data_IF_934284541401
#
_entry.id   IF_934284541401
#
_cell.length_a   1.000
_cell.length_b   1.000
_cell.length_c   1.000
_cell.angle_alpha   90.00
_cell.angle_beta   90.00
_cell.angle_gamma   90.00
#
_symmetry.space_group_name_H-M   'P 1'
#
loop_
_entity.id
_entity.type
_entity.pdbx_description
1 polymer ?
#
# COMPACT_ATOMS: atom_id res chain seq x y z
N UNK A 1 -11.50 -5.36 -22.69
CA UNK A 1 -11.53 -5.67 -20.63
C UNK A 1 -10.24 -5.18 -20.20
N UNK A 2 -10.17 -4.01 -19.29
CA UNK A 2 -8.74 -3.93 -18.94
C UNK A 2 -7.67 -4.38 -18.36
N UNK A 3 -8.08 -5.96 -18.69
CA UNK A 3 -6.99 -6.73 -18.05
C UNK A 3 -6.82 -6.71 -16.86
N UNK A 4 -7.61 -6.45 -15.96
CA UNK A 4 -7.63 -6.18 -14.14
C UNK A 4 -8.53 -7.36 -13.97
N UNK A 5 -8.10 -7.86 -13.13
CA UNK A 5 -8.56 -8.96 -12.11
C UNK A 5 -9.81 -8.13 -11.06
N UNK A 6 -10.89 -8.54 -10.43
CA UNK A 6 -11.32 -8.54 -9.02
C UNK A 6 -10.63 -7.96 -8.13
N UNK A 7 -9.73 -8.69 -7.90
CA UNK A 7 -8.49 -8.69 -7.01
C UNK A 7 -7.37 -7.06 -7.28
N UNK A 8 -7.69 -7.56 -8.23
CA UNK A 8 -6.66 -5.93 -9.49
C UNK A 8 -7.75 -4.80 -8.40
N UNK A 9 -8.38 -4.15 -9.42
CA UNK A 9 -9.62 -3.04 -8.84
C UNK A 9 -9.62 -3.06 -7.76
N UNK A 10 -9.71 -4.20 -6.48
CA UNK A 10 -9.81 -3.89 -4.95
C UNK A 10 -8.30 -2.95 -4.95
N UNK A 11 -6.84 -3.76 -5.00
CA UNK A 11 -5.73 -3.93 -4.69
C UNK A 11 -5.79 -2.06 -5.21
N UNK A 12 -5.73 -1.72 -6.20
CA UNK A 12 -5.74 -0.35 -6.86
C UNK A 12 -6.48 0.43 -5.96
N UNK A 13 -7.83 0.17 -5.75
CA UNK A 13 -8.59 0.99 -5.37
C UNK A 13 -8.27 1.35 -3.64
N UNK A 14 -7.78 0.53 -3.03
CA UNK A 14 -7.08 0.62 -1.59
C UNK A 14 -5.85 1.39 -1.67
N UNK A 15 -5.00 0.81 -2.37
CA UNK A 15 -3.48 1.73 -3.06
C UNK A 15 -3.96 3.15 -3.13
N UNK A 16 -5.13 3.62 -3.77
CA UNK A 16 -5.65 5.16 -4.03
C UNK A 16 -5.48 5.76 -2.57
N UNK A 17 -6.28 5.46 -2.15
CA UNK A 17 -6.37 5.89 -0.78
C UNK A 17 -5.04 5.96 -0.02
N UNK A 18 -4.14 5.02 0.41
CA UNK A 18 -2.91 4.85 0.65
C UNK A 18 -2.37 5.87 0.43
N UNK A 19 -2.31 6.55 -1.21
CA UNK A 19 -1.32 7.30 -1.57
C UNK A 19 -2.06 8.56 -1.36
N UNK A 20 -3.23 8.72 -1.04
CA UNK A 20 -3.91 10.35 -0.64
C UNK A 20 -4.00 10.09 0.45
N UNK A 21 -3.74 9.66 1.37
CA UNK A 21 -3.88 10.11 3.18
C UNK A 21 -2.22 10.47 3.14
N UNK A 22 -1.30 9.51 2.61
CA UNK A 22 0.65 9.58 2.63
C UNK A 22 0.70 11.12 2.21
N UNK A 23 0.07 11.02 0.87
CA UNK A 23 0.31 12.84 -0.01
C UNK A 23 -0.47 13.77 1.16
N UNK A 24 -1.66 13.93 1.62
CA UNK A 24 -1.67 14.57 2.89
C UNK A 24 -1.01 14.95 3.78
N UNK A 25 -1.00 13.81 4.33
CA UNK A 25 0.45 13.78 5.83
C UNK A 25 1.26 14.60 5.02
N UNK A 26 1.85 14.82 4.13
CA UNK A 26 3.47 15.07 4.05
C UNK A 26 3.38 16.67 3.61
N UNK A 27 2.13 17.15 2.76
CA UNK A 27 1.85 18.22 2.63
C UNK A 27 2.01 19.33 4.49
N UNK A 28 0.76 18.33 4.71
CA UNK A 28 0.50 19.14 6.21
C UNK A 28 1.36 18.63 7.55
N UNK A 29 1.83 17.80 7.15
CA UNK A 29 2.36 17.43 8.65
C UNK A 29 3.57 17.36 8.59
N UNK A 30 4.31 17.12 7.35
CA UNK A 30 5.38 17.09 6.89
C UNK A 30 6.27 16.03 7.08
N UNK A 31 5.70 14.98 7.78
CA UNK A 31 5.93 12.89 8.12
C UNK A 31 4.54 12.68 7.82
N UNK A 32 4.78 11.09 8.28
CA UNK A 32 3.45 10.13 8.59
C UNK A 32 3.53 9.62 9.74
N UNK A 33 2.96 10.04 10.57
CA UNK A 33 2.55 10.00 12.10
C UNK A 33 1.51 9.29 12.41
N UNK A 34 1.73 7.89 12.90
CA UNK A 34 1.09 6.86 13.45
C UNK A 34 0.35 7.34 14.56
N UNK A 35 0.03 8.49 15.14
CA UNK A 35 -0.39 9.48 16.04
C UNK A 35 -1.36 9.72 15.55
N UNK A 36 -2.08 10.24 14.50
CA UNK A 36 -2.75 10.88 13.83
C UNK A 36 -3.44 9.93 13.19
N UNK A 37 -4.48 10.61 12.59
CA UNK A 37 -5.77 9.50 11.66
C UNK A 37 -5.15 9.42 10.34
N UNK A 38 -4.25 10.42 9.90
CA UNK A 38 -3.88 10.50 8.45
C UNK A 38 -3.01 9.10 8.34
N UNK A 39 -1.89 9.38 9.44
CA UNK A 39 -0.30 8.26 9.12
C UNK A 39 -1.36 6.93 9.59
N UNK A 40 -2.18 6.41 10.30
CA UNK A 40 -2.95 5.50 11.27
C UNK A 40 -3.77 4.79 9.80
N UNK A 41 -4.41 5.38 8.65
CA UNK A 41 -4.85 5.82 7.80
C UNK A 41 -3.70 4.92 6.53
N UNK A 42 -2.47 5.75 6.43
CA UNK A 42 -1.95 5.49 5.30
C UNK A 42 -0.94 3.99 5.52
N UNK A 43 -0.50 3.82 6.85
CA UNK A 43 -0.12 2.78 7.40
C UNK A 43 -1.04 1.62 7.35
N UNK A 44 -2.34 1.46 7.67
CA UNK A 44 -3.29 0.53 7.75
C UNK A 44 -3.91 0.00 6.44
N UNK A 45 -3.67 1.25 4.96
CA UNK A 45 -4.28 0.86 3.68
C UNK A 45 -2.78 0.55 3.04
N UNK A 46 -1.79 1.00 3.84
CA UNK A 46 -0.40 0.11 2.69
C UNK A 46 -0.39 -1.27 3.32
N UNK A 47 -0.73 -1.89 4.28
CA UNK A 47 -0.14 -3.05 4.49
C UNK A 47 -1.22 -3.89 3.86
N UNK A 48 -2.71 -3.29 3.58
CA UNK A 48 -3.93 -4.11 2.73
C UNK A 48 -3.47 -3.98 1.52
N UNK A 49 -2.76 -2.99 0.83
CA UNK A 49 -1.94 -2.75 -0.32
C UNK A 49 -1.09 -4.36 -0.42
N UNK A 50 0.15 -4.19 0.28
CA UNK A 50 0.48 -5.01 0.18
C UNK A 50 0.48 -6.58 0.42
N UNK A 51 -0.36 -6.75 1.11
CA UNK A 51 -1.13 -8.05 1.41
C UNK A 51 -1.99 -8.45 0.20
N UNK A 52 -2.93 -7.65 -1.11
CA UNK A 52 -3.86 -7.80 -1.87
C UNK A 52 -2.62 -8.06 -2.68
N UNK A 53 -1.66 -7.27 -3.15
CA UNK A 53 -0.71 -7.37 -4.15
C UNK A 53 -0.02 -8.85 -4.38
N UNK A 54 0.05 -9.51 -3.00
CA UNK A 54 0.43 -10.62 -3.33
C UNK A 54 -0.23 -11.64 -4.24
N UNK A 55 -1.71 -11.66 -4.50
CA UNK A 55 -2.26 -12.28 -5.28
C UNK A 55 -2.34 -12.08 -6.98
N UNK A 56 -1.47 -10.62 -7.02
CA UNK A 56 -1.20 -10.12 -8.49
C UNK A 56 -0.30 -10.85 -9.26
N UNK A 57 -0.41 -11.91 -10.13
CA UNK A 57 0.49 -12.47 -10.86
C UNK A 57 0.97 -11.56 -12.37
N UNK A 58 0.62 -10.84 -13.01
CA UNK A 58 0.44 -10.00 -14.09
C UNK A 58 1.71 -10.16 -14.92
N UNK A 59 2.78 -10.36 -14.42
CA UNK A 59 4.19 -10.86 -14.47
C UNK A 59 4.75 -12.51 -14.64
N UNK A 60 4.01 -13.12 -14.75
CA UNK A 60 3.82 -14.58 -14.88
C UNK A 60 4.13 -14.99 -13.37
N UNK A 61 4.78 -14.53 -12.68
CA UNK A 61 5.23 -15.04 -11.01
C UNK A 61 5.97 -14.09 -10.39
N UNK A 62 6.27 -14.43 -9.13
CA UNK A 62 6.74 -13.80 -7.99
C UNK A 62 7.54 -12.86 -8.35
N UNK A 63 7.49 -11.82 -8.47
CA UNK A 63 8.58 -10.61 -9.24
C UNK A 63 8.82 -9.40 -8.02
N UNK A 64 9.60 -8.25 -8.39
CA UNK A 64 9.73 -7.17 -8.01
C UNK A 64 8.99 -6.82 -7.02
N UNK A 65 7.60 -6.38 -7.72
CA UNK A 65 6.53 -5.74 -7.09
C UNK A 65 6.06 -6.61 -5.61
N UNK A 66 6.36 -8.10 -5.83
CA UNK A 66 6.19 -8.95 -4.26
C UNK A 66 7.62 -8.46 -3.46
N UNK A 67 8.30 -8.78 -3.89
CA UNK A 67 9.56 -8.28 -3.03
C UNK A 67 9.61 -6.50 -2.29
N UNK A 68 9.03 -5.19 -3.07
CA UNK A 68 8.51 -4.30 -2.46
C UNK A 68 7.66 -4.44 -1.73
N UNK A 69 6.40 -5.31 -1.62
CA UNK A 69 5.49 -5.15 -1.17
C UNK A 69 5.99 -5.82 0.60
N UNK A 70 7.09 -7.33 0.54
CA UNK A 70 7.21 -7.60 1.63
C UNK A 70 8.71 -6.92 2.28
N UNK A 71 9.28 -6.05 1.64
CA UNK A 71 9.69 -5.04 2.07
C UNK A 71 9.42 -4.10 2.85
N UNK A 72 8.49 -3.52 2.48
CA UNK A 72 7.38 -2.25 3.33
C UNK A 72 6.80 -3.08 4.01
N UNK A 73 6.25 -4.31 3.95
CA UNK A 73 5.80 -4.52 5.30
C UNK A 73 6.59 -4.97 6.73
N UNK A 74 8.19 -5.37 6.20
CA UNK A 74 9.27 -5.26 7.33
C UNK A 74 9.65 -3.93 7.88
N UNK A 75 9.98 -2.74 6.52
CA UNK A 75 10.19 -1.67 7.41
C UNK A 75 8.83 -0.90 8.00
N UNK A 76 7.55 -1.24 7.87
CA UNK A 76 5.90 -0.68 8.59
C UNK A 76 6.44 -1.88 10.01
N UNK A 77 6.94 -3.08 10.08
CA UNK A 77 6.82 -3.92 11.09
C UNK A 77 7.57 -2.86 12.57
N UNK A 78 8.72 -2.09 11.49
CA UNK A 78 10.20 -2.13 12.27
C UNK A 78 10.10 -0.81 12.64
N UNK A 79 9.13 0.23 11.66
CA UNK A 79 9.12 1.55 12.29
C UNK A 79 8.26 2.04 13.19
N UNK A 80 7.19 1.15 12.81
CA UNK A 80 5.90 1.67 13.25
C UNK A 80 5.89 1.63 15.36
#
# INVERSE_FOLDING_TARGET
MFGLTPLGVIHTAISLIAVAAGLIALIRDKEISPRNMLGKTYVITTVITCLTGFGIFQHGGFGKPHTLGIITLIVLAVAY
#
